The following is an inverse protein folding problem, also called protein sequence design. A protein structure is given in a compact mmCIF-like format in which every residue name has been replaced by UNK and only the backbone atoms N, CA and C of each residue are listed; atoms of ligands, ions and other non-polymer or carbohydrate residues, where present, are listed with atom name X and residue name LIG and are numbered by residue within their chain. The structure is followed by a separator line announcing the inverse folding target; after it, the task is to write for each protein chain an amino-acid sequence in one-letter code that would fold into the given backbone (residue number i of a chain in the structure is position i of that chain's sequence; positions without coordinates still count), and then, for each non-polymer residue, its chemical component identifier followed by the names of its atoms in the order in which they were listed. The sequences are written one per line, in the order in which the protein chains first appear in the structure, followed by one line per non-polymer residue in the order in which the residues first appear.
data_IF_612993616297
#
_entry.id   IF_612993616297
#
_cell.length_a   1.000
_cell.length_b   1.000
_cell.length_c   1.000
_cell.angle_alpha   90.00
_cell.angle_beta   90.00
_cell.angle_gamma   90.00
#
_symmetry.space_group_name_H-M   'P 1'
#
loop_
_entity.id
_entity.type
_entity.pdbx_description
1 polymer ?
#
# COMPACT_ATOMS: atom_id res chain seq x y z
N UNK A 1 -9.71 34.55 13.59
CA UNK A 1 -7.93 34.78 13.22
C UNK A 1 -7.32 34.06 12.10
N UNK A 2 -6.88 34.55 11.29
CA UNK A 2 -7.33 36.26 9.99
C UNK A 2 -7.04 35.80 8.62
N UNK A 3 -8.15 36.44 7.89
CA UNK A 3 -7.87 36.68 6.36
C UNK A 3 -6.59 37.22 5.87
N UNK A 4 -5.38 36.60 5.99
CA UNK A 4 -4.36 36.44 5.13
C UNK A 4 -3.59 35.05 4.98
N UNK A 5 -4.56 34.30 3.96
CA UNK A 5 -3.79 33.04 3.68
C UNK A 5 -4.49 33.06 1.83
N UNK A 6 -5.01 34.34 1.82
CA UNK A 6 -5.24 34.18 0.18
C UNK A 6 -4.54 34.84 -1.26
N UNK A 7 -3.45 33.91 -1.77
CA UNK A 7 -2.86 33.91 -2.68
C UNK A 7 -1.68 33.55 -3.07
N UNK A 8 -1.46 32.10 -2.37
CA UNK A 8 -1.07 31.44 -3.05
C UNK A 8 -1.16 30.01 -3.68
N UNK A 9 -2.25 30.00 -4.13
CA UNK A 9 -3.09 29.16 -4.93
C UNK A 9 -3.67 29.81 -5.77
N UNK A 10 -4.16 29.39 -7.45
CA UNK A 10 -5.38 30.17 -8.26
C UNK A 10 -6.31 29.94 -7.57
N UNK A 11 -7.36 30.80 -7.89
CA UNK A 11 -8.87 30.76 -7.21
C UNK A 11 -9.61 30.28 -7.94
N UNK A 12 -10.09 28.50 -7.33
CA UNK A 12 -10.70 27.75 -7.56
C UNK A 12 -12.27 28.72 -8.59
N UNK A 13 -12.47 28.51 -9.77
CA UNK A 13 -13.86 29.18 -10.10
C UNK A 13 -14.68 27.88 -10.80
N UNK A 14 -15.81 27.64 -9.96
CA UNK A 14 -16.68 27.06 -10.26
C UNK A 14 -17.30 26.29 -11.10
N UNK A 15 -17.27 27.65 -12.26
CA UNK A 15 -17.72 27.30 -13.30
C UNK A 15 -16.68 26.60 -14.63
N UNK A 16 -15.52 26.47 -13.95
CA UNK A 16 -14.40 25.83 -14.79
C UNK A 16 -15.45 24.08 -14.75
N UNK A 17 -14.89 23.48 -16.18
CA UNK A 17 -15.51 22.10 -16.00
C UNK A 17 -14.28 21.14 -15.34
N UNK A 18 -15.53 20.29 -14.80
CA UNK A 18 -15.00 19.82 -13.73
C UNK A 18 -15.54 17.78 -13.92
N UNK A 19 -16.47 17.74 -14.07
CA UNK A 19 -16.81 16.05 -14.59
C UNK A 19 -17.15 16.39 -15.85
N UNK A 20 -15.87 15.97 -16.43
CA UNK A 20 -15.85 15.62 -18.12
C UNK A 20 -15.39 14.32 -18.49
N UNK A 21 -15.80 13.82 -19.57
CA UNK A 21 -15.98 12.47 -20.13
C UNK A 21 -14.25 11.81 -20.29
N UNK A 22 -13.22 13.39 -20.64
CA UNK A 22 -12.03 13.11 -20.36
C UNK A 22 -11.36 12.45 -19.26
N UNK A 23 -11.73 13.76 -18.40
CA UNK A 23 -10.99 13.46 -17.32
C UNK A 23 -11.85 11.72 -16.07
N UNK A 24 -12.75 11.42 -16.30
CA UNK A 24 -13.31 10.46 -15.83
C UNK A 24 -12.88 9.18 -17.38
N UNK A 25 -12.42 9.35 -17.87
CA UNK A 25 -12.15 8.15 -19.05
C UNK A 25 -10.45 7.83 -18.78
N UNK A 26 -9.34 9.26 -18.31
CA UNK A 26 -8.47 9.28 -18.45
C UNK A 26 -7.95 8.41 -16.57
N UNK A 27 -9.03 8.70 -15.83
CA UNK A 27 -8.83 8.30 -14.50
C UNK A 27 -9.21 6.75 -14.67
N UNK A 28 -10.01 6.34 -15.45
CA UNK A 28 -10.13 4.82 -15.37
C UNK A 28 -9.33 4.42 -16.58
N UNK A 29 -8.19 4.66 -17.30
CA UNK A 29 -7.52 4.52 -17.65
C UNK A 29 -5.81 4.04 -16.65
N UNK A 30 -5.69 5.32 -15.97
CA UNK A 30 -4.81 5.45 -14.79
C UNK A 30 -5.11 4.50 -13.58
N UNK A 31 -6.42 4.40 -13.06
CA UNK A 31 -6.72 3.58 -12.53
C UNK A 31 -6.49 2.08 -12.51
N UNK A 32 -6.71 1.56 -13.96
CA UNK A 32 -6.67 -0.02 -14.14
C UNK A 32 -4.93 0.07 -14.10
N UNK A 33 -4.54 1.10 -15.01
CA UNK A 33 -2.92 0.47 -14.38
C UNK A 33 -2.34 0.74 -12.97
N UNK A 34 -2.62 1.65 -12.62
CA UNK A 34 -2.23 2.36 -11.06
C UNK A 34 -2.50 0.54 -10.14
N UNK A 35 -3.78 -0.12 -10.50
CA UNK A 35 -4.37 -1.56 -9.92
C UNK A 35 -3.16 -2.26 -9.72
N UNK A 36 -2.81 -2.69 -11.35
CA UNK A 36 -1.93 -3.56 -10.88
C UNK A 36 -0.41 -3.47 -9.91
N UNK A 37 -0.12 -1.90 -9.65
CA UNK A 37 0.75 -1.99 -8.88
C UNK A 37 0.18 -2.02 -7.58
N UNK A 38 -0.92 -1.77 -6.86
CA UNK A 38 -1.59 -2.03 -5.73
C UNK A 38 -1.69 -3.42 -5.36
N UNK A 39 -1.90 -4.35 -6.52
CA UNK A 39 -2.04 -5.61 -6.62
C UNK A 39 -0.78 -6.32 -6.23
N UNK A 40 0.12 -6.14 -7.09
CA UNK A 40 1.38 -6.72 -7.21
C UNK A 40 2.01 -6.20 -5.31
N UNK A 41 1.97 -5.13 -5.34
CA UNK A 41 2.31 -4.46 -3.76
C UNK A 41 1.93 -5.52 -2.33
N UNK A 42 0.16 -5.27 -2.54
CA UNK A 42 -0.70 -6.03 -1.57
C UNK A 42 0.20 -7.31 -1.73
N UNK A 43 0.31 -8.11 -2.74
CA UNK A 43 0.38 -9.76 -2.87
C UNK A 43 2.33 -9.62 -2.17
N UNK A 44 2.79 -8.82 -2.70
CA UNK A 44 4.21 -8.98 -1.79
C UNK A 44 4.58 -8.48 -0.91
N UNK A 45 3.97 -6.97 -0.25
CA UNK A 45 3.93 -6.86 1.29
C UNK A 45 2.61 -6.47 2.19
N UNK A 46 1.93 -7.06 1.48
CA UNK A 46 0.49 -7.21 2.42
C UNK A 46 -0.27 -5.61 2.63
N UNK A 47 0.56 -4.54 2.02
CA UNK A 47 -0.91 -3.26 2.24
C UNK A 47 -0.71 -2.61 0.64
N UNK A 48 -1.35 -1.72 0.32
CA UNK A 48 -1.78 -1.06 -0.93
C UNK A 48 -1.02 0.59 -0.20
N UNK A 49 -0.96 1.32 -1.61
CA UNK A 49 -0.23 2.73 -1.28
C UNK A 49 -1.22 3.90 -2.30
N UNK A 50 -1.57 4.74 -1.38
CA UNK A 50 -2.64 5.75 -2.07
C UNK A 50 -1.79 6.39 -3.34
N UNK A 51 -2.77 6.08 -4.17
CA UNK A 51 -2.41 6.53 -5.73
C UNK A 51 -2.71 7.58 -6.46
N UNK A 52 -3.59 8.63 -5.36
CA UNK A 52 -4.02 9.84 -5.96
C UNK A 52 -3.03 10.87 -6.33
N UNK A 53 -1.74 11.12 -5.81
CA UNK A 53 -0.71 12.02 -6.13
C UNK A 53 -0.25 11.29 -7.75
N UNK A 54 0.28 10.00 -7.53
CA UNK A 54 0.58 9.68 -8.70
C UNK A 54 -0.36 9.54 -9.90
N UNK A 55 -1.29 9.28 -9.88
CA UNK A 55 -2.85 9.36 -10.39
C UNK A 55 -2.85 11.67 -11.46
N UNK A 56 -2.65 12.17 -10.28
CA UNK A 56 -2.38 13.56 -10.51
C UNK A 56 -1.66 13.83 -11.43
N UNK A 57 -0.17 13.73 -10.74
CA UNK A 57 0.76 13.70 -11.94
C UNK A 57 0.81 13.26 -13.42
N UNK A 58 0.36 12.01 -13.52
CA UNK A 58 0.16 11.25 -14.75
C UNK A 58 -0.56 11.96 -15.73
N UNK A 59 -2.50 12.22 -14.92
CA UNK A 59 -3.06 12.86 -15.42
C UNK A 59 -2.60 14.46 -16.26
N UNK A 60 -2.09 15.12 -15.56
CA UNK A 60 -1.47 16.33 -15.27
C UNK A 60 -0.35 16.73 -16.55
N UNK A 61 0.76 15.44 -16.51
CA UNK A 61 1.66 15.24 -18.09
C UNK A 61 1.11 14.64 -19.49
N UNK A 62 0.19 13.60 -18.90
CA UNK A 62 -0.03 12.86 -19.93
C UNK A 62 -1.07 14.36 -20.76
N UNK A 63 -2.15 15.17 -20.52
CA UNK A 63 -2.41 15.91 -20.64
C UNK A 63 -2.05 17.18 -21.49
N UNK A 64 -0.82 17.48 -20.84
CA UNK A 64 -0.19 18.36 -20.93
C UNK A 64 0.81 17.95 -22.63
N UNK A 65 1.19 17.18 -22.53
CA UNK A 65 1.61 16.61 -23.51
C UNK A 65 0.66 16.75 -24.98
N UNK A 66 -0.08 16.28 -24.55
CA UNK A 66 -1.07 15.86 -25.50
C UNK A 66 -1.68 17.65 -26.43
N UNK A 67 -1.96 18.28 -25.28
CA UNK A 67 -2.21 19.63 -25.33
C UNK A 67 -1.19 20.32 -26.38
N UNK A 68 0.01 20.01 -26.28
CA UNK A 68 1.31 20.29 -27.06
C UNK A 68 1.57 19.59 -28.41
N UNK A 69 1.40 18.26 -28.28
CA UNK A 69 1.35 17.73 -29.67
C UNK A 69 0.15 17.85 -30.34
N UNK A 70 -1.03 17.91 -30.19
CA UNK A 70 -2.27 17.80 -30.52
C UNK A 70 -3.14 18.63 -30.42
N UNK A 71 -3.15 20.38 -29.72
CA UNK A 71 -3.21 21.47 -30.19
C UNK A 71 -4.86 20.90 -29.26
N UNK A 72 -4.74 20.26 -28.14
CA UNK A 72 -6.07 20.06 -27.26
C UNK A 72 -6.13 20.81 -26.50
N UNK A 73 -7.45 21.02 -25.85
CA UNK A 73 -8.30 22.15 -24.54
C UNK A 73 -7.21 21.84 -23.83
N UNK A 74 -7.06 22.87 -22.93
CA UNK A 74 -5.78 22.54 -21.53
C UNK A 74 -6.88 22.06 -20.53
N UNK A 75 -6.42 20.89 -19.57
CA UNK A 75 -6.38 20.38 -18.55
C UNK A 75 -6.75 21.16 -17.16
N UNK A 76 -8.13 21.01 -17.11
CA UNK A 76 -8.21 22.29 -16.07
C UNK A 76 -7.96 21.05 -14.34
N UNK A 77 -7.43 22.22 -13.32
CA UNK A 77 -7.32 21.64 -11.92
C UNK A 77 -8.50 20.77 -11.42
N UNK A 78 -9.77 21.55 -11.69
CA UNK A 78 -11.13 20.69 -11.38
C UNK A 78 -10.85 19.17 -12.23
N UNK A 79 -10.91 19.32 -13.58
CA UNK A 79 -10.50 17.91 -13.88
C UNK A 79 -9.72 17.06 -14.03
N UNK A 80 -8.37 17.35 -13.50
CA UNK A 80 -7.30 16.86 -12.67
C UNK A 80 -8.00 15.79 -11.09
N UNK A 81 -8.67 17.00 -10.62
CA UNK A 81 -9.25 16.51 -9.27
C UNK A 81 -10.21 15.00 -9.78
N UNK A 82 -10.99 15.38 -10.56
CA UNK A 82 -12.28 13.81 -10.83
C UNK A 82 -11.23 12.88 -11.40
N UNK A 83 -10.20 12.61 -12.36
CA UNK A 83 -9.30 12.38 -12.90
C UNK A 83 -8.20 11.30 -11.52
N UNK A 84 -7.98 11.83 -11.18
CA UNK A 84 -7.33 11.96 -9.92
C UNK A 84 -8.07 10.94 -9.23
N UNK A 85 -9.87 11.42 -8.62
CA UNK A 85 -10.64 10.54 -8.14
C UNK A 85 -10.60 9.32 -8.40
N UNK A 86 -11.46 9.29 -9.78
CA UNK A 86 -11.30 7.86 -10.39
C UNK A 86 -10.32 6.78 -10.76
N UNK A 87 -9.30 7.27 -10.96
CA UNK A 87 -7.91 6.95 -10.90
C UNK A 87 -7.51 5.96 -9.47
N UNK A 88 -7.58 6.60 -8.55
CA UNK A 88 -7.57 6.70 -7.51
C UNK A 88 -9.02 5.24 -6.80
N UNK A 89 -9.85 5.56 -7.18
CA UNK A 89 -10.69 4.42 -6.72
C UNK A 89 -10.89 3.38 -7.63
N UNK A 90 -10.54 3.52 -8.58
CA UNK A 90 -9.90 2.06 -9.53
C UNK A 90 -8.27 1.57 -8.91
N UNK A 91 -7.73 1.79 -8.27
CA UNK A 91 -6.22 1.53 -7.78
C UNK A 91 -6.28 1.34 -6.53
N UNK A 92 -7.71 0.96 -5.71
CA UNK A 92 -7.98 0.72 -4.55
C UNK A 92 -8.95 -0.33 -4.25
N UNK A 93 -9.07 -0.69 -5.56
CA UNK A 93 -9.90 -2.17 -5.93
C UNK A 93 -8.98 -3.41 -5.61
N UNK A 94 -8.06 -3.28 -5.47
CA UNK A 94 -6.95 -4.18 -4.69
C UNK A 94 -7.82 -4.78 -3.43
N UNK A 95 -8.24 -3.64 -2.57
CA UNK A 95 -8.36 -3.72 -1.14
C UNK A 95 -9.98 -4.68 -1.42
N UNK A 96 -10.16 -4.89 -2.83
CA UNK A 96 -11.47 -6.00 -2.71
C UNK A 96 -11.36 -7.43 -2.39
N UNK A 97 -10.50 -7.78 -1.71
CA UNK A 97 -10.46 -9.34 -1.34
C UNK A 97 -9.26 -9.65 -2.30
N UNK A 98 -8.97 -8.84 -3.75
CA UNK A 98 -7.72 -9.49 -4.46
C UNK A 98 -6.81 -9.68 -3.68
N UNK A 99 -6.23 -9.06 -3.07
CA UNK A 99 -4.46 -9.62 -2.43
C UNK A 99 -4.96 -10.74 -1.25
N UNK A 100 -6.18 -10.93 -0.80
CA UNK A 100 -5.98 -11.66 0.28
C UNK A 100 -7.03 -13.01 0.39
N UNK A 101 -8.12 -12.41 0.97
CA UNK A 101 -8.98 -13.65 0.63
C UNK A 101 -8.84 -14.36 -1.24
N UNK A 102 -8.95 -14.03 -2.27
CA UNK A 102 -9.18 -14.61 -3.51
C UNK A 102 -7.97 -15.43 -3.63
N UNK A 103 -6.79 -14.85 -3.08
CA UNK A 103 -5.50 -16.11 -3.57
C UNK A 103 -5.62 -17.21 -2.17
N UNK A 104 -6.39 -17.14 -1.26
CA UNK A 104 -6.54 -18.04 0.43
C UNK A 104 -7.25 -18.97 -0.10
N UNK A 105 -8.33 -18.27 -0.96
CA UNK A 105 -9.35 -19.28 -1.29
C UNK A 105 -8.98 -20.46 -2.65
N UNK A 106 -8.15 -19.71 -3.51
CA UNK A 106 -7.06 -20.33 -5.01
C UNK A 106 -6.74 -21.57 -4.43
N UNK A 107 -5.84 -21.29 -3.03
CA UNK A 107 -4.72 -21.76 -2.76
C UNK A 107 -5.21 -23.04 -1.73
N UNK A 108 -6.38 -23.26 -1.08
CA UNK A 108 -6.88 -24.13 -0.31
C UNK A 108 -8.41 -24.76 -0.93
N UNK A 109 -8.42 -24.11 -2.17
CA UNK A 109 -9.40 -25.51 -3.24
C UNK A 109 -9.00 -25.50 -4.50
N UNK A 110 -7.72 -25.15 -5.01
CA UNK A 110 -6.67 -24.56 -6.01
C UNK A 110 -8.01 -24.92 -7.47
N UNK A 111 -8.57 -23.60 -7.17
CA UNK A 111 -9.92 -23.39 -8.10
C UNK A 111 -9.33 -21.86 -8.68
N UNK A 112 -9.30 -21.27 -9.46
CA UNK A 112 -9.15 -19.83 -9.82
C UNK A 112 -10.72 -19.67 -10.88
N UNK A 113 -10.75 -18.19 -9.71
CA UNK A 113 -11.85 -17.72 -10.37
C UNK A 113 -11.58 -17.01 -11.66
N UNK A 114 -12.80 -16.92 -12.69
CA UNK A 114 -12.95 -17.30 -13.89
C UNK A 114 -12.93 -15.29 -14.08
N UNK A 115 -12.33 -14.89 -14.99
CA UNK A 115 -12.71 -13.72 -15.50
C UNK A 115 -14.14 -13.03 -15.10
N UNK A 116 -14.92 -13.46 -15.38
CA UNK A 116 -16.75 -13.24 -15.19
C UNK A 116 -16.41 -13.32 -14.00
N UNK A 117 -16.48 -14.07 -12.60
CA UNK A 117 -16.76 -14.17 -11.42
C UNK A 117 -15.75 -13.11 -11.06
N UNK A 118 -14.57 -13.02 -10.99
CA UNK A 118 -13.87 -11.64 -10.77
C UNK A 118 -14.40 -10.24 -11.30
N UNK A 119 -14.75 -10.08 -12.35
CA UNK A 119 -15.53 -8.86 -12.78
C UNK A 119 -16.75 -8.94 -11.98
N UNK A 120 -17.88 -9.61 -11.96
CA UNK A 120 -18.93 -9.57 -11.26
C UNK A 120 -18.86 -9.10 -9.94
N UNK A 121 -17.78 -9.81 -9.12
CA UNK A 121 -17.28 -9.69 -7.70
C UNK A 121 -16.72 -7.90 -7.55
N UNK A 122 -15.84 -7.90 -8.40
CA UNK A 122 -15.49 -6.61 -8.12
C UNK A 122 -16.21 -5.20 -8.53
N UNK A 123 -17.27 -5.92 -9.33
CA UNK A 123 -18.51 -4.65 -9.59
C UNK A 123 -19.30 -4.45 -8.56
N UNK A 124 -19.48 -5.52 -8.22
CA UNK A 124 -20.11 -5.93 -6.70
C UNK A 124 -20.03 -5.04 -5.47
N UNK A 125 -18.80 -5.22 -5.39
CA UNK A 125 -17.75 -4.56 -3.92
C UNK A 125 -17.91 -3.04 -4.43
N UNK A 126 -17.16 -2.58 -5.68
CA UNK A 126 -17.44 -1.55 -6.26
C UNK A 126 -19.00 -0.86 -5.88
N UNK A 127 -19.93 -1.49 -6.30
CA UNK A 127 -21.41 -0.68 -6.08
C UNK A 127 -21.33 -0.46 -4.45
N UNK A 128 -21.05 -2.22 -3.58
CA UNK A 128 -21.47 -1.12 -2.13
C UNK A 128 -20.56 0.14 -1.45
N UNK A 129 -19.10 -0.17 -2.01
CA UNK A 129 -18.07 0.95 -1.93
C UNK A 129 -18.91 2.39 -2.04
N UNK A 130 -20.05 2.24 -3.21
CA UNK A 130 -20.07 3.57 -3.48
C UNK A 130 -21.42 3.93 -2.52
N UNK A 131 -22.21 3.21 -2.15
CA UNK A 131 -23.68 3.29 -1.26
C UNK A 131 -23.13 3.57 -0.08
N UNK A 132 -21.91 2.96 0.18
CA UNK A 132 -21.58 3.04 1.76
C UNK A 132 -20.30 4.77 1.72
N UNK A 133 -19.80 5.24 0.69
CA UNK A 133 -19.33 6.24 0.82
C UNK A 133 -19.73 7.66 0.66
N UNK A 134 -21.17 7.13 -0.35
CA UNK A 134 -22.56 8.17 0.46
C UNK A 134 -22.82 8.45 1.15
N UNK A 135 -23.16 7.16 2.35
CA UNK A 135 -23.65 7.39 3.83
C UNK A 135 -23.00 8.05 4.62
N UNK A 136 -21.13 7.97 4.83
CA UNK A 136 -20.01 8.22 5.54
C UNK A 136 -19.86 10.08 5.03
N UNK A 137 -19.42 10.39 3.89
CA UNK A 137 -19.58 11.39 3.94
C UNK A 137 -20.00 12.58 4.42
N UNK A 138 -21.51 12.83 4.80
CA UNK A 138 -21.85 13.40 5.85
C UNK A 138 -21.22 13.64 7.22
N UNK A 139 -21.73 12.21 7.50
CA UNK A 139 -20.63 11.94 8.72
C UNK A 139 -19.59 12.53 9.02
N UNK A 140 -18.41 12.25 8.35
CA UNK A 140 -16.66 12.27 8.65
C UNK A 140 -16.82 13.24 8.08
N UNK A 141 -17.28 14.17 7.20
CA UNK A 141 -16.69 15.24 6.30
C UNK A 141 -17.16 16.64 6.71
N UNK A 142 -18.91 16.60 6.97
CA UNK A 142 -19.44 17.96 6.98
C UNK A 142 -19.89 17.68 9.08
N UNK A 143 -19.70 16.85 9.59
CA UNK A 143 -20.28 16.99 10.96
C UNK A 143 -19.08 16.70 11.91
N UNK A 144 -18.36 15.94 11.85
CA UNK A 144 -16.95 15.68 12.82
C UNK A 144 -15.66 16.40 11.91
N UNK A 145 -16.00 16.53 11.03
CA UNK A 145 -14.76 17.45 9.59
C UNK A 145 -13.35 16.65 10.19
N UNK A 146 -13.39 15.65 9.96
CA UNK A 146 -12.03 15.06 10.30
C UNK A 146 -10.70 15.20 8.99
N UNK A 147 -9.46 15.07 9.94
CA UNK A 147 -8.46 15.64 8.92
C UNK A 147 -8.17 14.56 8.08
N UNK A 148 -8.43 14.75 6.76
CA UNK A 148 -8.00 13.47 5.77
C UNK A 148 -6.75 14.06 5.19
N UNK A 149 -5.60 13.63 6.37
CA UNK A 149 -4.25 14.17 5.28
C UNK A 149 -3.64 14.01 3.90
N UNK A 150 -4.25 12.51 3.66
CA UNK A 150 -4.10 12.05 2.21
C UNK A 150 -4.51 13.03 1.63
N UNK A 151 -5.92 13.29 1.67
CA UNK A 151 -6.71 13.87 0.24
C UNK A 151 -6.42 15.07 0.70
N UNK A 152 -5.25 16.28 1.70
CA UNK A 152 -4.89 17.59 2.34
C UNK A 152 -4.05 17.53 0.91
N UNK A 153 -3.52 16.49 1.22
CA UNK A 153 -1.95 16.65 0.88
C UNK A 153 -2.13 16.35 -0.80
N UNK A 154 -3.33 15.90 -1.33
CA UNK A 154 -3.19 15.42 -2.87
C UNK A 154 -3.74 16.68 -3.26
N UNK A 155 -4.52 17.35 -3.00
CA UNK A 155 -5.07 18.92 -2.92
C UNK A 155 -4.46 19.98 -3.05
N UNK A 156 -3.34 19.86 -2.31
CA UNK A 156 -1.91 20.96 -2.26
C UNK A 156 -1.25 20.72 -3.03
N UNK A 157 -0.88 19.04 -3.53
CA UNK A 157 -0.10 18.76 -4.52
C UNK A 157 -0.52 19.04 -5.83
N UNK A 158 -2.21 18.74 -6.20
CA UNK A 158 -2.80 19.56 -7.30
C UNK A 158 -2.76 21.19 -7.36
N UNK A 159 -3.16 21.53 -6.71
CA UNK A 159 -2.82 23.27 -6.43
C UNK A 159 -1.33 23.56 -6.83
N UNK A 160 -0.15 23.12 -6.30
CA UNK A 160 1.03 23.64 -6.90
C UNK A 160 1.15 23.16 -8.35
N UNK A 161 0.87 21.73 -8.46
CA UNK A 161 0.61 21.46 -10.13
C UNK A 161 0.59 22.45 -11.28
N UNK A 162 -0.69 23.08 -10.45
CA UNK A 162 -1.23 23.87 -11.67
C UNK A 162 -0.79 25.54 -11.19
N UNK A 163 -0.39 25.49 -10.03
CA UNK A 163 0.31 27.34 -9.66
C UNK A 163 1.43 27.49 -10.46
N UNK A 164 2.77 26.23 -10.54
CA UNK A 164 3.99 26.12 -10.75
C UNK A 164 4.23 25.41 -11.64
N UNK A 165 3.72 25.55 -13.22
CA UNK A 165 3.67 25.01 -14.18
C UNK A 165 4.89 24.30 -14.74
N UNK A 166 6.34 25.04 -14.34
CA UNK A 166 7.22 24.66 -14.75
C UNK A 166 8.10 23.49 -13.56
N UNK A 167 7.84 23.81 -12.56
CA UNK A 167 7.91 22.63 -11.31
C UNK A 167 7.18 21.22 -11.20
N UNK A 168 5.76 21.49 -11.95
CA UNK A 168 4.99 20.11 -12.21
C UNK A 168 5.90 19.06 -13.22
N UNK A 169 6.21 19.97 -14.13
CA UNK A 169 6.64 18.97 -15.31
C UNK A 169 8.37 18.21 -14.80
N UNK A 170 8.70 19.14 -14.09
CA UNK A 170 9.76 18.56 -13.57
C UNK A 170 9.39 17.35 -12.69
N UNK A 171 8.30 17.56 -11.54
CA UNK A 171 7.83 16.17 -10.46
C UNK A 171 7.59 15.55 -11.53
N UNK A 172 7.00 15.61 -12.75
CA UNK A 172 6.49 14.59 -14.07
C UNK A 172 7.55 13.85 -14.27
N UNK A 173 8.52 14.53 -14.75
CA UNK A 173 9.61 13.56 -15.09
C UNK A 173 10.47 12.92 -14.67
N UNK A 174 10.33 13.37 -12.82
CA UNK A 174 11.01 12.55 -12.06
C UNK A 174 10.14 11.66 -11.81
N UNK A 175 9.01 11.68 -11.98
CA UNK A 175 8.12 10.60 -11.96
C UNK A 175 8.75 9.22 -12.53
N UNK A 176 8.56 9.81 -13.49
CA UNK A 176 8.86 9.00 -15.47
C UNK A 176 10.39 8.39 -15.24
N UNK A 177 11.45 9.04 -14.68
CA UNK A 177 12.71 8.77 -14.16
C UNK A 177 13.07 7.87 -13.27
N UNK A 178 12.04 7.83 -11.98
CA UNK A 178 11.77 6.81 -11.36
C UNK A 178 10.90 5.50 -11.99
N UNK A 179 10.41 5.41 -12.46
CA UNK A 179 9.88 4.37 -13.02
C UNK A 179 10.28 3.65 -14.07
N UNK A 180 11.98 4.29 -14.77
CA UNK A 180 12.69 3.30 -15.89
C UNK A 180 13.69 3.40 -14.87
N UNK A 181 14.13 3.73 -13.71
CA UNK A 181 15.05 3.42 -12.61
C UNK A 181 14.35 2.52 -11.91
N UNK A 182 13.21 2.58 -11.80
CA UNK A 182 12.72 0.88 -11.21
C UNK A 182 12.45 -0.26 -11.68
N UNK A 183 12.12 -0.37 -13.21
CA UNK A 183 12.27 -1.41 -14.42
C UNK A 183 13.20 -1.39 -14.75
N UNK A 184 14.49 -0.60 -14.38
CA UNK A 184 16.10 -1.01 -14.69
C UNK A 184 16.71 -1.87 -13.74
N UNK A 185 15.56 -1.74 -12.14
CA UNK A 185 16.27 -2.19 -11.26
C UNK A 185 15.51 -3.49 -10.97
N UNK A 186 14.20 -3.98 -11.67
CA UNK A 186 13.55 -5.14 -11.51
C UNK A 186 14.03 -5.59 -12.44
N UNK A 187 14.67 -5.59 -13.56
CA UNK A 187 14.98 -6.30 -14.75
C UNK A 187 16.63 -7.17 -14.64
N UNK A 188 17.39 -6.13 -13.90
CA UNK A 188 18.59 -6.72 -12.87
C UNK A 188 18.57 -7.78 -12.02
N UNK A 189 17.40 -7.61 -11.06
CA UNK A 189 16.61 -8.59 -10.15
C UNK A 189 16.40 -9.88 -10.92
N UNK A 190 15.82 -9.84 -11.90
CA UNK A 190 15.17 -10.93 -13.02
C UNK A 190 16.38 -11.47 -13.84
N UNK A 191 17.73 -11.13 -13.74
CA UNK A 191 18.37 -11.85 -14.53
C UNK A 191 19.42 -12.03 -13.47
N UNK A 192 19.07 -11.94 -12.03
CA UNK A 192 19.90 -12.39 -11.33
C UNK A 192 21.42 -11.90 -11.09
N UNK A 193 21.54 -10.47 -11.47
CA UNK A 193 22.25 -9.69 -10.84
C UNK A 193 22.74 -9.33 -10.07
N UNK A 194 21.50 -8.96 -9.21
CA UNK A 194 21.60 -8.24 -8.00
C UNK A 194 20.95 -9.77 -7.29
N UNK A 195 21.48 -10.38 -6.32
CA UNK A 195 20.38 -11.66 -5.57
C UNK A 195 19.71 -11.22 -4.41
N UNK A 196 19.27 -11.58 -3.69
CA UNK A 196 18.84 -11.51 -2.05
C UNK A 196 20.11 -12.49 -1.78
N UNK A 197 20.55 -11.85 -0.62
CA UNK A 197 21.78 -12.35 0.45
C UNK A 197 21.26 -12.52 1.46
N UNK A 198 21.35 -14.46 2.17
CA UNK A 198 20.87 -14.01 3.69
C UNK A 198 21.63 -13.63 4.55
N UNK A 199 20.98 -13.54 5.46
CA UNK A 199 21.80 -12.79 6.83
C UNK A 199 22.16 -13.68 7.25
N UNK A 200 24.44 -13.09 7.35
CA UNK A 200 24.67 -14.62 8.14
C UNK A 200 24.55 -14.21 9.76
N UNK A 201 24.23 -15.65 9.95
CA UNK A 201 24.11 -15.43 11.47
C UNK A 201 23.09 -16.96 12.25
N UNK A 202 23.73 -17.74 13.30
CA UNK A 202 22.19 -18.82 13.66
C UNK A 202 21.89 -18.31 15.08
N UNK A 203 21.25 -18.61 15.36
CA UNK A 203 20.66 -18.79 17.26
C UNK A 203 21.20 -20.18 17.37
N UNK A 204 21.56 -20.65 18.90
CA UNK A 204 21.68 -21.87 19.14
C UNK A 204 20.21 -22.24 19.49
N UNK A 205 19.82 -23.71 19.02
CA UNK A 205 19.06 -24.56 19.32
C UNK A 205 18.79 -24.87 21.44
N UNK A 206 18.44 -24.47 22.06
CA UNK A 206 18.18 -25.35 23.42
C UNK A 206 18.14 -27.02 23.37
N UNK A 207 18.95 -27.89 24.37
CA UNK A 207 19.10 -29.14 24.04
C UNK A 207 17.64 -29.74 24.98
N UNK A 208 17.47 -30.18 24.01
CA UNK A 208 16.24 -31.01 24.41
C UNK A 208 14.69 -30.11 24.05
N UNK A 209 15.10 -29.10 23.52
CA UNK A 209 13.70 -28.75 22.94
C UNK A 209 12.82 -29.04 21.33
N UNK A 210 11.96 -28.29 21.34
CA UNK A 210 11.00 -29.30 20.49
C UNK A 210 11.76 -29.29 19.00
N UNK A 211 12.90 -28.40 18.80
CA UNK A 211 13.47 -28.07 17.45
C UNK A 211 14.59 -29.12 17.81
N UNK A 212 15.28 -29.32 18.55
CA UNK A 212 16.60 -30.44 18.99
C UNK A 212 15.96 -31.65 18.92
N UNK A 213 14.88 -31.83 19.19
CA UNK A 213 13.75 -33.02 18.65
C UNK A 213 13.62 -33.44 17.61
N UNK A 214 13.61 -32.39 16.99
CA UNK A 214 13.41 -32.99 15.51
C UNK A 214 14.86 -32.98 14.64
N UNK A 215 16.44 -33.09 15.72
CA UNK A 215 17.30 -33.16 14.44
C UNK A 215 18.25 -32.30 13.99
N UNK A 216 17.41 -31.12 14.63
CA UNK A 216 18.06 -29.60 14.07
C UNK A 216 18.88 -29.25 14.96
N UNK A 217 20.19 -28.82 14.57
CA UNK A 217 21.21 -28.18 15.56
C UNK A 217 20.68 -26.83 15.75
N UNK A 218 20.89 -25.96 14.80
CA UNK A 218 20.91 -24.21 15.31
C UNK A 218 19.18 -24.00 14.12
N UNK A 219 19.28 -22.39 14.45
CA UNK A 219 18.73 -22.01 13.24
C UNK A 219 19.23 -20.93 12.86
N UNK A 220 18.90 -20.86 11.61
CA UNK A 220 19.76 -19.94 11.15
C UNK A 220 18.65 -18.58 10.48
N UNK A 221 19.57 -17.47 10.72
CA UNK A 221 18.64 -15.93 10.58
C UNK A 221 18.14 -16.13 9.15
N UNK A 222 18.43 -16.82 8.07
CA UNK A 222 17.77 -17.50 6.77
C UNK A 222 16.40 -18.34 6.65
N UNK A 223 16.60 -19.13 7.80
CA UNK A 223 15.49 -20.43 8.04
C UNK A 223 14.54 -19.11 8.58
N UNK A 224 14.47 -18.38 9.22
CA UNK A 224 13.43 -16.95 10.43
C UNK A 224 13.25 -16.08 9.32
N UNK A 225 13.83 -16.29 8.00
CA UNK A 225 13.41 -15.30 7.01
C UNK A 225 14.19 -13.92 6.66
N UNK A 226 15.37 -14.03 7.36
CA UNK A 226 15.93 -12.53 7.61
C UNK A 226 17.01 -12.91 6.11
N UNK A 227 16.96 -11.48 5.32
CA UNK A 227 17.95 -11.41 4.26
C UNK A 227 17.63 -10.28 3.74
N UNK A 228 18.98 -9.59 3.18
CA UNK A 228 19.19 -8.34 2.47
C UNK A 228 18.28 -8.39 1.15
N UNK A 229 17.16 -8.08 0.48
CA UNK A 229 16.33 -7.73 -0.58
C UNK A 229 16.94 -6.74 -0.68
N UNK A 230 17.96 -5.89 -2.07
CA UNK A 230 17.95 -4.79 -2.75
C UNK A 230 17.18 -5.02 -3.71
N UNK A 231 15.48 -4.84 -3.27
CA UNK A 231 14.23 -4.18 -3.83
C UNK A 231 14.48 -3.03 -3.76
N UNK A 232 14.49 -2.18 -5.00
CA UNK A 232 14.42 -1.04 -5.40
C UNK A 232 12.75 -0.45 -4.85
N UNK A 233 12.13 -1.46 -4.91
CA UNK A 233 10.46 -0.93 -4.45
C UNK A 233 10.22 -0.96 -2.76
N UNK A 234 11.29 -1.77 -2.16
CA UNK A 234 11.22 -1.39 -0.46
C UNK A 234 11.98 -0.36 0.00
N UNK A 235 13.08 -0.19 -0.87
CA UNK A 235 13.88 0.99 -0.66
C UNK A 235 12.73 2.49 -1.03
N UNK A 236 12.42 2.40 -2.34
CA UNK A 236 11.34 3.26 -1.65
C UNK A 236 10.01 3.62 -1.49
N UNK A 237 9.39 2.38 -0.89
CA UNK A 237 8.52 2.51 0.43
C UNK A 237 9.37 2.78 1.21
N UNK A 238 10.01 2.45 1.80
CA UNK A 238 10.86 2.94 3.37
C UNK A 238 11.35 4.52 3.16
N UNK A 239 11.13 5.43 1.96
CA UNK A 239 11.48 6.47 1.87
C UNK A 239 10.47 7.37 1.87
N UNK A 240 9.47 6.82 1.49
CA UNK A 240 8.05 7.51 1.71
C UNK A 240 7.50 7.31 3.14
N UNK A 241 7.20 6.08 3.67
CA UNK A 241 7.21 5.97 5.45
C UNK A 241 7.67 6.70 6.13
N UNK A 242 9.14 7.18 5.53
CA UNK A 242 10.07 7.35 6.67
C UNK A 242 10.47 7.31 7.59
N UNK A 243 11.44 7.73 8.22
CA UNK A 243 12.55 6.21 9.39
C UNK A 243 12.09 6.10 10.42
N UNK A 244 11.10 7.83 10.94
CA UNK A 244 10.46 7.00 12.60
C UNK A 244 9.24 5.38 12.26
N UNK A 245 8.94 5.47 11.50
CA UNK A 245 7.94 4.37 11.24
C UNK A 245 9.07 3.13 10.85
N UNK A 246 9.76 3.05 10.02
CA UNK A 246 10.53 2.43 9.24
C UNK A 246 11.34 1.61 10.71
N UNK A 247 11.99 2.53 11.28
CA UNK A 247 12.54 1.95 12.64
C UNK A 247 12.05 1.01 13.44
N UNK A 248 10.85 1.67 13.89
CA UNK A 248 9.08 0.75 14.58
C UNK A 248 9.31 -0.54 14.52
N UNK A 249 9.21 -0.64 12.99
CA UNK A 249 8.54 -1.71 12.24
C UNK A 249 10.00 -2.81 12.57
N UNK A 250 11.11 -1.93 12.27
CA UNK A 250 12.49 -3.16 12.27
C UNK A 250 12.34 -3.54 13.89
N UNK A 251 11.91 -2.91 14.55
CA UNK A 251 12.49 -3.27 16.50
C UNK A 251 11.10 -4.26 16.20
N UNK A 252 10.42 -3.99 15.84
CA UNK A 252 8.73 -5.37 16.10
C UNK A 252 9.57 -6.11 15.12
N UNK A 253 9.74 -6.39 13.99
CA UNK A 253 10.35 -7.68 13.35
C UNK A 253 11.57 -8.22 13.94
N UNK A 254 12.30 -7.35 14.87
CA UNK A 254 13.70 -8.21 15.73
C UNK A 254 12.84 -8.60 16.56
N UNK A 255 11.93 -8.10 17.33
CA UNK A 255 11.06 -8.55 18.87
C UNK A 255 10.72 -9.79 18.40
N UNK A 256 9.91 -9.71 17.28
CA UNK A 256 9.09 -10.88 16.77
C UNK A 256 9.51 -12.07 15.85
N UNK A 257 10.35 -11.97 14.88
CA UNK A 257 11.30 -13.13 14.67
C UNK A 257 12.55 -13.58 15.52
N UNK A 258 13.32 -12.86 15.91
CA UNK A 258 14.50 -12.94 16.93
C UNK A 258 14.54 -13.55 17.74
N UNK A 259 13.08 -13.00 18.77
CA UNK A 259 13.19 -13.82 19.88
C UNK A 259 11.95 -14.73 20.43
N UNK A 260 10.62 -13.90 19.82
CA UNK A 260 9.23 -14.67 19.88
C UNK A 260 9.23 -15.94 19.12
N UNK A 261 9.54 -16.11 18.13
CA UNK A 261 9.67 -17.20 16.74
C UNK A 261 10.57 -17.67 17.14
N UNK A 262 11.65 -17.82 17.50
CA UNK A 262 12.31 -19.43 18.50
C UNK A 262 11.79 -19.88 19.69
N UNK A 263 11.05 -19.06 20.43
CA UNK A 263 10.90 -19.52 21.84
C UNK A 263 8.99 -20.23 21.28
N UNK A 264 8.65 -19.60 20.44
CA UNK A 264 7.62 -21.05 20.21
C UNK A 264 7.82 -21.92 19.34
N UNK A 265 8.89 -21.93 18.71
CA UNK A 265 9.29 -23.37 18.36
C UNK A 265 9.84 -24.00 19.21
N UNK A 266 10.63 -23.94 20.18
CA UNK A 266 11.26 -24.25 21.31
C UNK A 266 9.73 -24.89 22.72
N UNK A 267 9.07 -24.16 22.31
CA UNK A 267 8.08 -24.70 22.73
C UNK A 267 6.73 -25.66 22.53
N UNK A 268 7.58 -25.84 20.74
CA UNK A 268 6.71 -26.73 20.15
C UNK A 268 4.97 -26.40 19.42
N UNK A 269 5.10 -25.04 19.55
CA UNK A 269 4.03 -24.49 19.38
C UNK A 269 3.77 -24.25 17.70
N UNK A 270 5.04 -23.78 17.29
CA UNK A 270 5.06 -24.22 15.83
C UNK A 270 5.92 -25.18 15.65
N UNK A 271 6.08 -26.17 14.32
CA UNK A 271 6.53 -26.82 13.78
C UNK A 271 7.62 -26.25 12.90
N UNK A 272 9.00 -26.33 13.48
CA UNK A 272 10.13 -25.82 11.91
C UNK A 272 10.13 -26.79 11.14
N UNK A 273 10.30 -26.03 9.80
CA UNK A 273 10.09 -26.60 8.60
C UNK A 273 11.51 -27.39 8.37
N UNK A 274 11.41 -28.14 6.94
CA UNK A 274 12.57 -29.01 6.65
C UNK A 274 13.60 -28.28 7.33
N UNK A 275 15.16 -29.45 7.82
CA UNK A 275 16.08 -29.32 8.51
C UNK A 275 17.21 -28.90 7.29
N UNK A 276 17.05 -27.60 6.88
CA UNK A 276 17.80 -27.01 5.62
C UNK A 276 18.24 -25.91 6.05
N UNK A 277 19.71 -25.47 5.58
CA UNK A 277 20.28 -23.88 6.08
C UNK A 277 19.41 -22.61 5.26
N UNK A 278 18.76 -23.09 3.95
CA UNK A 278 18.55 -22.09 3.52
C UNK A 278 16.60 -22.24 2.91
N UNK A 279 16.18 -23.85 3.88
CA UNK A 279 14.49 -23.70 4.08
C UNK A 279 13.61 -22.63 4.91
N UNK A 280 12.71 -21.84 4.71
CA UNK A 280 12.38 -21.00 4.75
C UNK A 280 11.02 -21.35 5.44
N UNK A 281 11.36 -21.12 7.00
CA UNK A 281 9.99 -21.49 7.93
C UNK A 281 8.78 -20.38 8.27
N UNK A 282 9.07 -19.70 7.69
CA UNK A 282 8.24 -18.28 7.49
C UNK A 282 6.59 -18.48 7.27
N UNK A 283 6.40 -19.87 6.64
CA UNK A 283 4.69 -20.10 6.26
C UNK A 283 4.53 -20.85 7.87
N UNK A 284 5.24 -21.75 8.27
CA UNK A 284 5.04 -22.56 9.09
C UNK A 284 4.75 -21.44 10.62
N UNK A 285 5.92 -20.42 10.90
CA UNK A 285 5.86 -19.81 12.16
C UNK A 285 4.64 -18.47 11.68
N UNK A 286 4.45 -17.98 11.01
CA UNK A 286 3.28 -17.13 10.58
C UNK A 286 1.89 -17.85 10.63
N UNK A 287 1.65 -18.73 10.77
CA UNK A 287 0.28 -20.02 11.38
C UNK A 287 0.23 -19.13 12.85
N UNK A 288 0.66 -19.07 13.68
CA UNK A 288 1.33 -18.98 15.26
C UNK A 288 1.17 -17.40 15.68
N UNK A 289 2.14 -17.01 14.69
CA UNK A 289 2.67 -15.38 15.16
C UNK A 289 1.68 -14.75 14.74
N UNK A 290 0.84 -14.74 14.00
CA UNK A 290 -0.20 -13.97 13.65
C UNK A 290 -1.35 -14.13 14.98
N UNK A 291 -1.27 -14.88 15.52
CA UNK A 291 -2.37 -14.90 16.65
C UNK A 291 -1.96 -13.54 18.08
N UNK A 292 -0.78 -13.45 18.50
CA UNK A 292 -0.50 -12.03 19.12
C UNK A 292 -0.38 -10.96 18.93
N UNK A 293 -0.34 -10.62 17.69
CA UNK A 293 -0.59 -9.62 16.36
C UNK A 293 -1.92 -9.25 16.61
N UNK A 294 -2.53 -10.36 16.01
CA UNK A 294 -4.34 -9.81 16.05
C UNK A 294 -4.89 -9.25 17.45
N UNK A 295 -4.66 -10.71 18.20
CA UNK A 295 -4.86 -10.23 20.05
C UNK A 295 -4.14 -8.71 20.23
N UNK A 296 -3.15 -7.93 20.04
CA UNK A 296 -2.42 -6.82 20.48
C UNK A 296 -3.68 -5.58 19.61
N UNK A 297 -3.66 -5.77 18.55
CA UNK A 297 -4.82 -5.05 17.52
C UNK A 297 -5.91 -5.27 17.74
N UNK A 298 -6.84 -6.36 18.53
CA UNK A 298 -8.29 -6.12 19.03
C UNK A 298 -8.27 -5.13 20.44
N UNK A 299 -7.10 -5.97 21.41
CA UNK A 299 -7.41 -5.10 22.83
C UNK A 299 -6.99 -3.77 21.77
N UNK A 300 -6.05 -3.17 21.56
CA UNK A 300 -5.68 -2.05 21.49
C UNK A 300 -7.16 -1.19 20.48
N UNK A 301 -7.80 -1.93 20.02
CA UNK A 301 -9.10 -0.91 19.38
C UNK A 301 -10.17 -0.82 20.18
N UNK A 302 -10.14 -2.55 21.05
CA UNK A 302 -11.43 -2.24 21.93
C UNK A 302 -11.12 -1.49 23.48
N UNK A 303 -10.04 -1.20 23.74
CA UNK A 303 -9.29 -0.30 24.31
C UNK A 303 -9.70 1.28 24.32
N UNK A 304 -9.25 1.67 22.99
CA UNK A 304 -9.53 3.19 22.16
C UNK A 304 -10.71 3.18 22.47
N UNK A 305 -11.49 2.60 21.99
CA UNK A 305 -13.24 2.37 21.85
C UNK A 305 -14.13 2.77 23.19
N UNK A 306 -13.38 1.77 24.11
CA UNK A 306 -13.65 1.92 25.72
C UNK A 306 -13.39 3.33 26.17
N UNK A 307 -12.38 3.80 25.81
CA UNK A 307 -11.99 5.24 26.54
C UNK A 307 -12.48 6.00 25.81
N UNK A 308 -13.22 6.11 24.29
CA UNK A 308 -13.94 7.07 23.90
C UNK A 308 -15.16 6.77 23.72
N UNK A 309 -15.97 6.01 25.03
CA UNK A 309 -17.52 6.48 25.72
C UNK A 309 -17.83 7.51 26.00
N UNK A 310 -17.01 8.35 26.65
CA UNK A 310 -17.51 9.82 26.73
C UNK A 310 -17.91 10.49 25.84
N UNK A 311 -17.22 10.45 24.56
CA UNK A 311 -17.12 11.13 23.18
C UNK A 311 -18.60 10.36 22.74
N UNK A 312 -18.48 9.37 22.60
CA UNK A 312 -20.28 8.62 22.01
C UNK A 312 -21.37 8.94 22.99
N UNK A 313 -21.33 9.17 24.37
CA UNK A 313 -22.19 9.48 25.48
C UNK A 313 -23.00 10.86 25.14
N UNK A 314 -21.71 11.64 24.24
CA UNK A 314 -21.91 13.25 24.23
C UNK A 314 -22.37 13.79 22.65
N UNK A 315 -22.36 12.64 21.96
CA UNK A 315 -22.76 13.11 20.42
C UNK A 315 -24.17 12.42 19.70
#
# INVERSE_FOLDING_TARGET
MSQIEAAEYPPTNPDAPQLTFRAVSTGMLFGGLLSLCNIYLGLKIGWGMNMSITAALLGFGFWQVSTRAFGMRKFGLLENNINQTAASAGASISSAGLVAPIPALTMLTGRTLGWVELSMWVLSVALVGVVVAVGLRKQMLVVDNLPFPGGVATGQTLKEIYAKGAEAMARVRMLLGGMVLGAVGKLLEVLKVVSKVGFPGSLPVQAGGAVAGKGHTAITLTNLGFSLDPSIMMIAVGAIIGMRAAASMMLGAVIAWLFVAPEVMELGWATPGKAEADALWFGALVKWMLWPGVAMMVTASLTSFALSGKAILNA
#
